data_IF_709140893083
#
_entry.id   IF_709140893083
#
_cell.length_a   1.000
_cell.length_b   1.000
_cell.length_c   1.000
_cell.angle_alpha   90.00
_cell.angle_beta   90.00
_cell.angle_gamma   90.00
#
_symmetry.space_group_name_H-M   'P 1'
#
loop_
_entity.id
_entity.type
_entity.pdbx_description
1 polymer ?
#
# COMPACT_ATOMS: atom_id res chain seq x y z
N UNK A 1 -5.73 12.53 28.31
CA UNK A 1 -5.15 13.10 27.45
C UNK A 1 -4.04 11.73 27.23
N UNK A 2 -4.56 10.84 26.23
CA UNK A 2 -3.75 9.42 25.95
C UNK A 2 -3.98 9.40 24.24
N UNK A 3 -4.37 10.03 23.20
CA UNK A 3 -4.74 9.22 22.17
C UNK A 3 -2.89 9.70 21.11
N UNK A 4 -1.96 10.05 21.76
CA UNK A 4 -1.39 10.54 20.68
C UNK A 4 -0.13 9.34 21.03
N UNK A 5 -0.28 8.64 22.29
CA UNK A 5 0.83 7.52 22.33
C UNK A 5 0.27 6.06 21.49
N UNK A 6 -0.79 6.09 21.81
CA UNK A 6 -1.19 4.35 21.08
C UNK A 6 -1.10 4.88 19.47
N UNK A 7 -0.94 5.65 18.87
CA UNK A 7 -0.43 6.20 17.36
C UNK A 7 1.00 5.88 17.51
N UNK A 8 1.81 6.22 18.54
CA UNK A 8 3.10 5.99 18.28
C UNK A 8 4.04 4.27 18.25
N UNK A 9 3.13 3.98 19.52
CA UNK A 9 3.47 2.48 19.60
C UNK A 9 3.07 1.56 18.65
N UNK A 10 1.70 1.68 18.12
CA UNK A 10 1.04 1.18 16.79
C UNK A 10 1.64 1.05 15.54
N UNK A 11 2.64 2.47 15.63
CA UNK A 11 3.60 2.92 14.04
C UNK A 11 4.76 1.91 14.10
N UNK A 12 5.02 1.81 15.67
CA UNK A 12 6.73 0.68 16.04
C UNK A 12 6.67 -0.65 15.35
N UNK A 13 5.64 -1.20 15.34
CA UNK A 13 5.05 -2.90 14.77
C UNK A 13 4.73 -2.80 13.53
N UNK A 14 6.22 -1.95 12.32
CA UNK A 14 5.98 -2.35 11.62
C UNK A 14 6.40 -3.28 10.83
N UNK A 15 5.53 -4.10 9.90
CA UNK A 15 6.43 -5.41 9.39
C UNK A 15 6.42 -4.77 8.24
N UNK A 16 6.48 -4.16 7.42
CA UNK A 16 7.34 -4.09 6.41
C UNK A 16 7.66 -2.34 5.98
N UNK A 17 8.60 -1.87 5.43
CA UNK A 17 8.95 -0.96 5.13
C UNK A 17 9.63 -1.49 3.18
N UNK A 18 8.90 -0.72 2.25
CA UNK A 18 9.51 -1.27 1.04
C UNK A 18 10.25 0.46 0.17
N UNK A 19 10.73 0.58 0.53
CA UNK A 19 11.62 1.54 -0.38
C UNK A 19 11.30 2.08 -2.05
N UNK A 20 10.22 2.61 -1.94
CA UNK A 20 9.86 3.33 -3.49
C UNK A 20 10.47 4.40 -4.21
N UNK A 21 12.25 4.16 -4.08
CA UNK A 21 12.30 5.29 -4.74
C UNK A 21 12.94 6.34 -3.17
N UNK A 22 14.32 6.19 -2.82
CA UNK A 22 14.91 7.16 -1.76
C UNK A 22 13.79 6.81 -0.15
N UNK A 23 13.49 7.71 0.64
CA UNK A 23 13.07 8.03 1.47
C UNK A 23 11.28 7.60 2.04
N UNK A 24 11.03 6.41 0.83
CA UNK A 24 9.38 6.68 0.32
C UNK A 24 9.14 5.29 1.29
N UNK A 25 8.09 4.90 1.77
CA UNK A 25 7.86 3.61 2.34
C UNK A 25 6.14 3.41 2.97
N UNK A 26 5.87 2.43 2.04
CA UNK A 26 4.81 1.25 2.63
C UNK A 26 4.94 0.58 3.83
N UNK A 27 4.00 1.88 5.08
CA UNK A 27 3.49 1.20 6.38
C UNK A 27 2.44 0.03 6.78
N UNK A 28 2.59 -1.12 6.59
CA UNK A 28 1.65 -1.96 7.07
C UNK A 28 1.70 -2.11 8.98
N UNK A 29 1.20 -0.81 9.44
CA UNK A 29 1.03 -1.03 10.80
C UNK A 29 0.33 -2.54 11.56
N UNK A 30 0.80 -3.02 12.79
CA UNK A 30 0.12 -4.06 13.49
C UNK A 30 -1.28 -4.03 13.85
N UNK A 31 -2.22 -2.91 14.08
CA UNK A 31 -3.26 -2.35 13.78
C UNK A 31 -4.10 -3.45 12.82
N UNK A 32 -3.50 -3.70 12.08
CA UNK A 32 -4.52 -4.55 10.32
C UNK A 32 -4.40 -3.01 9.68
N UNK A 33 -3.67 -1.79 9.69
CA UNK A 33 -3.88 -0.57 8.86
C UNK A 33 -2.67 -0.61 7.82
N UNK A 34 -3.13 -0.49 6.83
CA UNK A 34 -1.53 0.38 5.48
C UNK A 34 -1.98 1.33 6.03
N UNK A 35 -1.02 2.06 6.23
CA UNK A 35 -0.60 3.55 6.00
C UNK A 35 0.16 3.93 4.67
N UNK A 36 0.12 5.08 3.85
CA UNK A 36 1.07 4.90 3.09
C UNK A 36 1.28 6.31 3.24
N UNK A 37 2.87 6.44 3.14
CA UNK A 37 3.64 7.93 2.91
C UNK A 37 4.31 8.18 1.78
N UNK A 38 3.73 9.32 0.87
CA UNK A 38 3.97 9.61 -0.10
C UNK A 38 4.62 10.59 0.29
N UNK A 39 5.67 10.99 -0.95
CA UNK A 39 6.59 12.24 -0.89
C UNK A 39 6.21 13.36 -0.54
N UNK A 40 5.16 13.96 -0.99
CA UNK A 40 4.99 14.87 0.20
C UNK A 40 4.17 15.38 1.08
N UNK A 41 3.53 14.07 1.06
CA UNK A 41 3.11 14.02 2.44
C UNK A 41 3.47 12.91 3.73
N UNK A 42 4.95 13.20 3.44
CA UNK A 42 5.83 11.95 4.20
C UNK A 42 5.23 12.15 5.87
N UNK A 43 4.71 13.68 6.36
CA UNK A 43 4.32 13.67 7.47
C UNK A 43 2.86 13.28 8.07
N UNK A 44 2.18 12.97 6.64
CA UNK A 44 0.81 12.58 7.44
C UNK A 44 0.10 11.11 6.03
N UNK A 45 -0.66 10.20 6.64
CA UNK A 45 -0.91 9.30 5.83
C UNK A 45 -1.60 9.63 4.49
N UNK A 46 -1.43 9.64 3.37
CA UNK A 46 -2.31 10.05 2.17
C UNK A 46 -3.35 8.72 2.15
N UNK A 47 -3.31 7.88 2.62
CA UNK A 47 -4.94 6.83 3.05
C UNK A 47 -4.37 5.79 3.61
N UNK A 48 -6.00 5.05 4.25
CA UNK A 48 -5.85 4.29 5.28
C UNK A 48 -6.23 2.66 4.70
N UNK A 49 -5.77 1.87 3.90
CA UNK A 49 -6.63 0.45 3.46
C UNK A 49 -6.28 -0.11 4.74
N UNK A 50 -7.26 -0.77 5.42
CA UNK A 50 -7.90 -1.34 6.82
C UNK A 50 -7.51 -3.46 5.86
N UNK A 51 -6.89 -4.39 6.38
CA UNK A 51 -6.65 -5.40 6.67
C UNK A 51 -5.25 -6.03 5.39
N UNK A 52 -4.58 -6.73 5.42
CA UNK A 52 -3.47 -7.52 5.02
C UNK A 52 -3.57 -7.11 3.39
N UNK A 53 -2.82 -6.64 2.84
CA UNK A 53 -1.96 -7.16 1.41
C UNK A 53 -1.15 -8.48 1.16
N UNK A 54 -1.94 -9.32 0.35
CA UNK A 54 -1.17 -10.53 -0.06
C UNK A 54 -0.07 -9.93 -1.18
N UNK A 55 -0.34 -9.41 -2.17
CA UNK A 55 0.65 -8.93 -3.20
C UNK A 55 0.57 -7.46 -3.27
N UNK A 56 1.95 -7.04 -4.44
CA UNK A 56 1.93 -5.80 -4.36
C UNK A 56 2.86 -5.54 -5.32
N UNK A 57 3.00 -4.46 -6.38
CA UNK A 57 4.07 -3.99 -6.79
C UNK A 57 4.00 -2.42 -7.40
N UNK A 58 5.28 -2.04 -8.12
CA UNK A 58 5.31 -0.41 -7.66
C UNK A 58 6.28 -0.03 -8.84
N UNK A 59 5.74 1.46 -9.76
CA UNK A 59 7.00 1.44 -10.66
C UNK A 59 6.56 3.19 -9.99
N UNK A 60 7.49 3.86 -10.88
CA UNK A 60 7.96 5.32 -10.51
C UNK A 60 6.76 6.19 -10.29
N UNK A 61 5.08 5.95 -10.99
CA UNK A 61 4.49 6.35 -10.59
C UNK A 61 3.20 6.35 -9.57
N UNK A 62 3.17 4.77 -9.81
CA UNK A 62 2.28 4.10 -9.34
C UNK A 62 2.52 2.79 -8.36
N UNK A 63 1.84 2.77 -6.89
CA UNK A 63 1.94 1.51 -6.78
C UNK A 63 0.20 0.63 -6.78
N UNK A 64 0.87 -0.93 -6.99
CA UNK A 64 -0.60 -0.96 -7.12
C UNK A 64 -1.00 -2.97 -6.35
N UNK A 65 -1.58 -2.82 -5.76
CA UNK A 65 -2.13 -3.84 -4.63
C UNK A 65 -2.86 -4.74 -4.23
N UNK A 66 -3.45 -5.90 -3.93
CA UNK A 66 -3.98 -7.42 -3.39
C UNK A 66 -4.46 -6.83 -2.22
N UNK A 67 -5.48 -7.11 -1.99
CA UNK A 67 -6.01 -7.32 -0.72
C UNK A 67 -7.08 -8.44 -0.20
N UNK A 68 -6.66 -9.86 0.60
CA UNK A 68 -7.19 -10.82 0.76
C UNK A 68 -8.91 -10.37 1.21
N UNK A 69 -9.46 -11.41 0.72
CA UNK A 69 -11.32 -10.88 1.98
C UNK A 69 -11.38 -12.72 1.63
N UNK A 70 -12.71 -13.07 2.80
CA UNK A 70 -13.61 -14.49 2.68
C UNK A 70 -13.65 -14.57 1.36
N UNK A 71 -14.51 -13.36 1.11
CA UNK A 71 -15.50 -13.63 -0.32
C UNK A 71 -14.52 -13.39 -1.39
N UNK A 72 -13.77 -12.21 -2.09
CA UNK A 72 -13.64 -11.53 -3.13
C UNK A 72 -12.12 -10.86 -2.65
N UNK A 73 -11.23 -11.05 -3.30
CA UNK A 73 -10.19 -10.29 -3.16
C UNK A 73 -10.42 -8.65 -3.54
N UNK A 74 -10.02 -8.11 -3.29
CA UNK A 74 -9.65 -6.15 -3.17
C UNK A 74 -8.79 -5.62 -3.50
N UNK A 75 -8.42 -5.10 -4.73
CA UNK A 75 -7.49 -4.03 -5.76
C UNK A 75 -7.31 -2.69 -4.98
N UNK A 76 -6.27 -2.48 -5.79
CA UNK A 76 -6.22 -0.81 -5.35
C UNK A 76 -5.18 -0.21 -6.13
N UNK A 77 -5.07 1.10 -6.88
CA UNK A 77 -4.04 1.57 -7.17
C UNK A 77 -3.99 3.12 -6.40
N UNK A 78 -2.76 3.34 -6.40
CA UNK A 78 -1.82 4.45 -5.28
C UNK A 78 -1.13 4.89 -6.49
N UNK A 79 -1.80 6.54 -7.03
CA UNK A 79 -1.12 7.32 -7.60
C UNK A 79 -0.01 8.27 -6.96
N UNK A 80 1.06 7.82 -6.80
CA UNK A 80 2.29 8.28 -6.13
C UNK A 80 2.03 9.98 -6.67
N UNK A 81 2.03 10.55 -7.54
CA UNK A 81 2.61 11.82 -7.89
C UNK A 81 1.01 12.57 -7.40
N UNK A 82 0.09 12.48 -7.65
CA UNK A 82 -1.20 13.15 -7.03
C UNK A 82 -1.37 12.38 -5.59
N UNK A 83 -0.94 11.49 -5.30
CA UNK A 83 -1.36 10.95 -3.36
C UNK A 83 -2.64 10.95 -3.83
N UNK A 84 -2.91 10.22 -4.60
CA UNK A 84 -4.40 9.31 -4.17
C UNK A 84 -4.49 8.22 -4.13
N UNK A 85 -4.92 7.53 -3.41
CA UNK A 85 -5.44 6.05 -3.50
C UNK A 85 -7.03 5.86 -3.63
N UNK A 86 -7.04 4.86 -5.09
CA UNK A 86 -8.18 4.51 -5.81
C UNK A 86 -8.39 2.59 -5.30
N UNK A 87 -9.33 2.88 -5.18
CA UNK A 87 -10.45 1.42 -4.71
C UNK A 87 -10.86 1.96 -3.28
N UNK A 88 -11.41 0.53 -2.95
CA UNK A 88 -11.55 -0.65 -3.71
C UNK A 88 -12.22 -1.18 -5.07
N UNK A 89 -11.48 -1.78 -5.56
CA UNK A 89 -11.96 -2.30 -6.85
C UNK A 89 -12.05 -3.71 -7.15
N UNK A 90 -12.91 -4.58 -7.58
CA UNK A 90 -13.09 -5.79 -8.19
C UNK A 90 -11.80 -6.20 -8.84
N UNK A 91 -11.44 -7.77 -9.41
CA UNK A 91 -10.83 -8.02 -10.34
C UNK A 91 -10.86 -7.75 -11.69
N UNK A 92 -11.93 -7.06 -12.19
CA UNK A 92 -12.62 -6.87 -13.55
C UNK A 92 -12.05 -5.25 -13.42
N UNK A 93 -12.83 -4.48 -12.44
CA UNK A 93 -12.80 -2.81 -12.34
C UNK A 93 -11.28 -2.66 -12.17
N UNK A 94 -10.57 -3.51 -11.60
CA UNK A 94 -8.93 -3.18 -11.65
C UNK A 94 -8.00 -3.10 -13.13
N UNK A 95 -8.24 -4.36 -13.68
CA UNK A 95 -8.13 -4.69 -15.23
C UNK A 95 -8.55 -3.15 -16.01
N UNK A 96 -10.14 -2.68 -15.73
CA UNK A 96 -10.34 -1.56 -16.55
C UNK A 96 -9.50 -0.47 -16.09
N UNK A 97 -9.38 0.03 -14.68
CA UNK A 97 -8.43 0.93 -14.34
C UNK A 97 -7.27 0.82 -15.15
N UNK A 98 -6.21 -0.60 -14.91
CA UNK A 98 -5.19 -1.06 -14.94
C UNK A 98 -4.81 -0.27 -16.89
N UNK A 99 -5.94 -0.68 -17.50
CA UNK A 99 -6.02 -0.25 -19.26
C UNK A 99 -5.81 1.22 -19.19
N UNK A 100 -6.96 1.69 -18.36
CA UNK A 100 -6.88 3.44 -18.34
C UNK A 100 -5.72 4.00 -18.34
N UNK A 101 -5.00 3.84 -16.76
CA UNK A 101 -3.37 4.43 -16.71
C UNK A 101 -2.83 3.71 -17.31
N UNK A 102 -2.54 2.98 -18.56
CA UNK A 102 -1.41 1.66 -19.19
C UNK A 102 -0.75 1.52 -18.27
N UNK A 103 -1.19 0.84 -17.20
CA UNK A 103 -0.50 -0.07 -15.99
C UNK A 103 -0.03 -1.49 -16.77
N UNK A 104 1.24 -1.84 -16.96
CA UNK A 104 1.41 -3.49 -17.07
C UNK A 104 2.05 -3.94 -16.40
N UNK A 105 1.70 -3.66 -14.80
CA UNK A 105 2.69 -4.07 -13.61
C UNK A 105 1.85 -5.50 -13.01
N UNK A 106 2.66 -6.14 -13.41
CA UNK A 106 1.91 -7.78 -12.38
C UNK A 106 2.04 -7.66 -11.00
N UNK A 107 1.24 -8.35 -9.79
CA UNK A 107 1.17 -7.86 -8.79
C UNK A 107 1.96 -9.76 -8.49
N UNK A 108 2.77 -9.06 -7.50
CA UNK A 108 4.09 -10.13 -7.20
C UNK A 108 3.33 -10.73 -5.81
N UNK A 109 3.56 -11.63 -5.18
CA UNK A 109 3.02 -12.43 -3.97
C UNK A 109 4.11 -11.47 -2.64
N UNK A 110 3.57 -11.45 -1.72
CA UNK A 110 4.31 -10.68 -0.41
C UNK A 110 5.30 -11.42 -0.39
N UNK A 111 5.37 -12.84 -0.18
CA UNK A 111 6.22 -13.94 -0.41
C UNK A 111 7.59 -14.36 -0.82
N UNK A 112 7.30 -13.40 -1.89
CA UNK A 112 8.65 -13.37 -3.21
C UNK A 112 9.28 -12.38 -2.59
N UNK A 113 8.90 -11.58 -2.03
CA UNK A 113 9.18 -9.86 -1.55
C UNK A 113 10.21 -9.56 -0.10
N UNK A 114 9.93 -10.70 -0.10
CA UNK A 114 11.12 -11.18 1.63
C UNK A 114 12.67 -10.24 1.92
N UNK A 115 13.19 -10.33 0.20
CA UNK A 115 14.30 -9.93 0.12
C UNK A 115 14.07 -8.08 0.51
N UNK A 116 12.99 -7.52 0.14
CA UNK A 116 13.28 -6.22 -0.19
C UNK A 116 12.66 -5.51 0.83
N UNK A 117 12.05 -6.09 1.90
CA UNK A 117 11.18 -5.70 2.71
C UNK A 117 12.33 -5.56 4.30
N UNK A 118 12.91 -6.14 4.20
CA UNK A 118 14.39 -6.45 5.33
C UNK A 118 15.44 -5.60 5.35
N UNK A 119 15.51 -4.43 4.29
CA UNK A 119 16.93 -3.64 4.64
C UNK A 119 16.63 -2.47 5.67
#
# INVERSE_FOLDING_TARGET
MERNLLFTELARAVKYKIPVEGELFLRQCASGRNLFHLPASYRYPTGNIPGYFISLNWNEDFIVLEKERKENNEYFIINRNREVVNGPFSVEEYKEKCKEFHLTLPLIPMAELDWVINI
#
